data_IF_932495490684
#
_entry.id   IF_932495490684
#
_cell.length_a   1.000
_cell.length_b   1.000
_cell.length_c   1.000
_cell.angle_alpha   90.00
_cell.angle_beta   90.00
_cell.angle_gamma   90.00
#
_symmetry.space_group_name_H-M   'P 1'
#
loop_
_entity.id
_entity.type
_entity.pdbx_description
1 polymer ?
#
# COMPACT_ATOMS: atom_id res chain seq x y z
N UNK A 1 -12.25 41.83 9.41
CA UNK A 1 -11.50 41.51 8.52
C UNK A 1 -10.57 40.59 9.01
N UNK A 2 -11.12 38.97 9.26
CA UNK A 2 -10.42 37.91 9.76
C UNK A 2 -9.68 37.77 8.61
N UNK A 3 -7.81 37.78 8.24
CA UNK A 3 -6.77 36.83 7.65
C UNK A 3 -7.09 35.66 8.15
N UNK A 4 -7.36 35.13 7.34
CA UNK A 4 -7.07 33.40 6.80
C UNK A 4 -5.61 33.12 6.64
N UNK A 5 -5.11 32.19 7.71
CA UNK A 5 -3.70 31.66 7.66
C UNK A 5 -3.44 31.10 7.16
N UNK A 6 -2.21 30.93 6.06
CA UNK A 6 -2.32 30.02 4.55
C UNK A 6 -1.92 28.63 4.88
N UNK A 7 -2.71 27.39 4.75
CA UNK A 7 -2.44 26.29 4.50
C UNK A 7 -1.00 26.06 4.36
N UNK A 8 -0.37 25.53 5.46
CA UNK A 8 0.88 25.07 5.38
C UNK A 8 0.98 23.56 4.65
N UNK A 9 1.94 23.61 3.31
CA UNK A 9 1.90 22.00 3.00
C UNK A 9 2.05 21.11 3.81
N UNK A 10 1.59 20.10 3.59
CA UNK A 10 1.66 19.00 5.00
C UNK A 10 3.64 18.21 4.92
N UNK A 11 3.99 18.74 5.79
CA UNK A 11 5.66 18.26 6.22
C UNK A 11 5.56 17.08 5.49
N UNK A 12 6.46 16.99 4.28
CA UNK A 12 6.90 16.02 3.93
C UNK A 12 7.38 14.73 5.17
N UNK A 13 6.95 13.42 5.30
CA UNK A 13 7.16 12.88 6.76
C UNK A 13 8.45 13.11 6.84
N UNK A 14 9.17 13.50 7.64
CA UNK A 14 10.51 13.02 8.53
C UNK A 14 11.07 12.31 8.07
N UNK A 15 12.20 12.29 7.97
CA UNK A 15 13.50 11.34 7.14
C UNK A 15 13.53 10.46 8.05
N UNK A 16 12.84 9.12 8.50
CA UNK A 16 13.47 8.79 9.60
C UNK A 16 15.04 8.84 9.53
N UNK A 17 15.76 9.03 10.21
CA UNK A 17 17.56 9.11 10.37
C UNK A 17 18.01 7.49 10.71
N UNK A 18 18.24 6.87 9.53
CA UNK A 18 18.73 5.75 9.77
C UNK A 18 19.39 4.98 10.68
N UNK A 19 19.80 5.76 11.68
CA UNK A 19 20.85 5.53 12.57
C UNK A 19 19.90 5.19 13.93
N UNK A 20 18.99 6.29 13.76
CA UNK A 20 18.34 6.16 14.77
C UNK A 20 17.05 4.48 15.09
N UNK A 21 17.06 4.14 13.54
CA UNK A 21 16.10 3.06 13.46
C UNK A 21 16.84 2.10 13.62
N UNK A 22 18.12 1.67 13.32
CA UNK A 22 19.03 0.76 13.31
C UNK A 22 19.44 0.97 15.50
N UNK A 23 19.36 1.71 15.84
CA UNK A 23 19.26 1.70 17.80
C UNK A 23 18.27 1.38 18.17
N UNK A 24 17.00 1.67 17.98
CA UNK A 24 15.71 0.92 18.33
C UNK A 24 15.85 -0.60 17.96
N UNK A 25 15.92 -0.68 16.61
CA UNK A 25 15.97 -2.07 16.45
C UNK A 25 16.79 -3.20 17.48
N UNK A 26 18.02 -2.65 17.35
CA UNK A 26 19.33 -3.46 18.07
C UNK A 26 18.52 -3.56 19.77
N UNK A 27 17.76 -2.11 20.75
CA UNK A 27 17.38 -2.13 21.65
C UNK A 27 16.52 -3.03 22.22
N UNK A 28 15.64 -3.19 20.70
CA UNK A 28 14.75 -3.91 20.77
C UNK A 28 14.52 -5.27 20.70
N UNK A 29 15.53 -5.83 20.16
CA UNK A 29 16.20 -7.26 20.22
C UNK A 29 16.61 -7.88 21.17
N UNK A 30 17.02 -6.79 22.09
CA UNK A 30 17.66 -6.88 23.74
C UNK A 30 16.51 -6.90 24.75
N UNK A 31 15.25 -7.16 24.69
CA UNK A 31 14.33 -6.91 24.97
C UNK A 31 13.65 -5.76 25.62
N UNK A 32 14.34 -4.49 25.13
CA UNK A 32 14.09 -3.17 25.41
C UNK A 32 12.46 -2.90 24.68
N UNK A 33 11.07 -3.07 25.64
CA UNK A 33 9.74 -2.93 24.71
C UNK A 33 9.59 -1.39 24.78
N UNK A 34 10.24 -0.70 24.98
CA UNK A 34 9.46 1.29 24.71
C UNK A 34 10.05 1.19 23.46
N UNK A 35 12.01 0.78 23.39
CA UNK A 35 12.06 0.66 22.25
C UNK A 35 11.21 0.24 20.66
N UNK A 36 10.44 -1.43 21.12
CA UNK A 36 9.73 -1.60 20.27
C UNK A 36 9.00 -0.70 19.81
N UNK A 37 8.12 -0.04 20.91
CA UNK A 37 7.11 0.93 21.13
C UNK A 37 7.13 1.84 20.31
N UNK A 38 8.23 2.64 20.38
CA UNK A 38 9.30 3.50 19.34
C UNK A 38 9.18 3.13 17.87
N UNK A 39 9.62 2.27 17.21
CA UNK A 39 8.83 1.51 16.32
C UNK A 39 7.72 1.01 15.63
N UNK A 40 6.78 0.78 16.38
CA UNK A 40 5.33 0.49 16.14
C UNK A 40 4.60 2.00 15.97
N UNK A 41 4.85 3.15 16.86
CA UNK A 41 4.42 4.07 16.74
C UNK A 41 5.23 5.22 15.24
N UNK A 42 6.40 5.10 15.16
CA UNK A 42 6.74 5.24 14.07
C UNK A 42 6.15 4.85 12.15
N UNK A 43 5.53 3.55 12.31
CA UNK A 43 5.50 2.74 10.99
C UNK A 43 3.36 2.18 11.40
N UNK A 44 3.12 2.33 12.51
CA UNK A 44 1.91 1.88 12.43
C UNK A 44 0.84 2.47 11.62
N UNK A 45 0.65 3.88 11.77
CA UNK A 45 -0.52 4.66 10.59
C UNK A 45 -0.30 4.13 9.17
N UNK A 46 1.33 3.92 8.69
CA UNK A 46 1.36 3.67 7.25
C UNK A 46 1.29 2.39 7.09
N UNK A 47 1.60 1.09 8.09
CA UNK A 47 0.67 -0.25 8.06
C UNK A 47 -0.56 -0.21 7.83
N UNK A 48 -1.11 0.38 8.45
CA UNK A 48 -2.48 0.38 8.57
C UNK A 48 -3.29 0.99 7.23
N UNK A 49 -2.61 1.98 6.61
CA UNK A 49 -3.24 2.99 5.59
C UNK A 49 -3.22 1.65 4.53
N UNK A 50 -2.08 1.26 3.95
CA UNK A 50 -1.67 0.07 3.39
C UNK A 50 -2.57 -1.22 3.76
N UNK A 51 -2.91 -1.60 4.81
CA UNK A 51 -3.85 -2.41 4.44
C UNK A 51 -5.24 -2.57 4.54
N UNK A 52 -5.66 -1.24 5.05
CA UNK A 52 -7.09 -0.02 4.38
C UNK A 52 -7.00 -0.20 3.12
N UNK A 53 -5.85 0.69 2.07
CA UNK A 53 -6.45 0.27 1.09
C UNK A 53 -6.58 -1.32 0.05
N UNK A 54 -6.18 -1.82 1.06
CA UNK A 54 -6.35 -3.38 0.48
C UNK A 54 -7.68 -3.95 0.67
N UNK A 55 -7.99 -3.57 2.14
CA UNK A 55 -9.43 -4.60 2.67
C UNK A 55 -10.29 -3.36 2.30
N UNK A 56 -10.35 -2.06 2.38
CA UNK A 56 -11.39 -1.36 2.20
C UNK A 56 -12.51 -1.32 3.45
N UNK A 57 -11.83 -2.25 4.44
CA UNK A 57 -12.71 -2.40 5.72
C UNK A 57 -11.48 -1.94 6.78
N UNK A 58 -11.86 -0.84 8.04
CA UNK A 58 -11.06 -0.22 8.72
C UNK A 58 -11.46 -1.36 10.07
N UNK A 59 -12.10 -2.17 10.24
CA UNK A 59 -11.77 -3.27 11.48
C UNK A 59 -10.31 -4.44 11.26
N UNK A 60 -10.65 -4.80 9.71
CA UNK A 60 -10.34 -5.37 8.91
C UNK A 60 -8.87 -4.97 9.23
N UNK A 61 -8.87 -4.05 8.64
CA UNK A 61 -7.29 -3.49 8.77
C UNK A 61 -6.22 -2.89 10.04
N UNK A 62 -7.72 -2.93 10.88
CA UNK A 62 -7.19 -2.36 12.24
C UNK A 62 -6.46 -3.69 12.80
N UNK A 63 -7.49 -4.79 12.69
CA UNK A 63 -6.62 -6.23 13.37
C UNK A 63 -5.74 -6.62 12.61
N UNK A 64 -5.34 -6.53 11.29
CA UNK A 64 -4.62 -7.46 10.64
C UNK A 64 -3.28 -6.00 10.78
N UNK A 65 -2.82 -4.81 11.06
CA UNK A 65 -1.90 -3.93 11.58
C UNK A 65 -1.42 -4.71 12.91
N UNK A 66 -2.70 -4.82 13.93
CA UNK A 66 -1.85 -5.19 15.23
C UNK A 66 -1.29 -6.62 15.15
N UNK A 67 -1.76 -7.56 14.42
CA UNK A 67 -1.56 -8.68 14.59
C UNK A 67 -0.39 -8.75 13.56
N UNK A 68 0.30 -7.98 12.65
CA UNK A 68 1.18 -7.56 12.15
C UNK A 68 2.38 -7.09 12.89
N UNK A 69 2.40 -6.79 13.79
CA UNK A 69 2.95 -5.70 14.72
C UNK A 69 3.53 -7.32 15.61
N UNK A 70 2.30 -7.42 16.12
CA UNK A 70 2.38 -8.86 17.47
C UNK A 70 3.56 -9.82 16.54
N UNK A 71 3.66 -10.41 15.36
CA UNK A 71 4.29 -10.91 14.52
C UNK A 71 5.80 -10.46 14.21
N UNK A 72 5.24 -9.47 13.90
CA UNK A 72 7.15 -8.39 14.27
C UNK A 72 7.62 -8.58 15.42
N UNK A 73 6.93 -8.70 16.42
CA UNK A 73 7.80 -8.57 17.86
C UNK A 73 8.36 -10.04 18.16
N UNK A 74 7.25 -10.75 17.58
CA UNK A 74 7.61 -12.13 17.78
C UNK A 74 8.83 -12.78 16.92
N UNK A 75 9.19 -12.50 15.78
CA UNK A 75 9.99 -12.72 14.71
C UNK A 75 11.54 -11.57 14.85
N UNK A 76 11.56 -10.42 15.96
CA UNK A 76 12.68 -9.63 15.85
C UNK A 76 13.96 -10.45 16.46
N UNK A 77 14.05 -11.06 16.76
CA UNK A 77 15.17 -12.00 17.33
C UNK A 77 15.91 -12.29 15.51
N UNK A 78 15.10 -12.61 14.63
CA UNK A 78 15.47 -13.28 13.63
C UNK A 78 15.93 -12.17 12.37
N UNK A 79 15.54 -10.87 12.44
CA UNK A 79 15.56 -9.66 11.56
C UNK A 79 17.05 -9.82 11.54
N UNK A 80 17.60 -9.81 10.41
CA UNK A 80 19.03 -9.86 9.85
C UNK A 80 19.51 -8.25 9.63
N UNK A 81 18.84 -7.53 9.18
CA UNK A 81 18.72 -5.91 9.06
C UNK A 81 19.40 -5.95 7.67
N UNK A 82 19.16 -6.81 7.05
CA UNK A 82 19.44 -6.80 5.54
C UNK A 82 18.46 -5.99 4.67
N UNK A 83 17.38 -5.58 5.46
CA UNK A 83 16.11 -4.50 4.53
C UNK A 83 16.46 -3.29 5.77
N UNK A 84 15.87 -2.49 5.42
CA UNK A 84 15.42 -1.60 6.21
C UNK A 84 14.45 -2.28 7.86
N UNK A 85 14.06 -1.95 8.75
CA UNK A 85 12.94 -2.65 9.70
C UNK A 85 11.22 -2.18 9.24
N UNK A 86 11.29 -1.12 8.39
CA UNK A 86 10.13 -0.72 7.46
C UNK A 86 9.46 -1.81 6.68
N UNK A 87 10.69 -2.16 5.40
CA UNK A 87 10.66 -3.05 4.44
C UNK A 87 9.87 -4.19 5.34
N UNK A 88 11.08 -4.67 6.77
CA UNK A 88 10.73 -6.08 6.83
C UNK A 88 9.08 -6.45 7.50
N UNK A 89 8.32 -5.44 7.98
CA UNK A 89 7.49 -5.03 8.89
C UNK A 89 6.45 -4.97 7.89
N UNK A 90 6.38 -4.27 6.90
CA UNK A 90 6.05 -4.86 5.29
C UNK A 90 5.64 -5.71 4.71
N UNK A 91 6.62 -6.40 4.42
CA UNK A 91 6.35 -7.43 4.24
C UNK A 91 5.72 -8.95 4.96
N UNK A 92 5.61 -8.35 6.34
CA UNK A 92 4.54 -9.49 7.40
C UNK A 92 3.37 -8.68 7.08
N UNK A 93 3.19 -7.63 7.43
CA UNK A 93 2.05 -6.68 7.53
C UNK A 93 1.19 -7.69 5.47
N UNK A 94 1.71 -7.32 4.69
CA UNK A 94 1.23 -7.67 3.25
C UNK A 94 1.09 -9.33 2.87
N UNK A 95 1.89 -9.72 3.65
CA UNK A 95 1.94 -11.78 3.67
C UNK A 95 0.49 -11.87 4.54
N UNK A 96 0.29 -11.04 5.37
CA UNK A 96 -1.01 -11.35 6.12
C UNK A 96 -1.87 -10.92 5.77
N UNK A 97 -2.08 -9.88 4.70
CA UNK A 97 -3.13 -9.33 4.26
C UNK A 97 -3.65 -9.53 3.48
N UNK A 98 -2.90 -10.27 2.08
CA UNK A 98 -3.04 -10.88 0.87
C UNK A 98 -3.01 -12.30 1.63
N UNK A 99 -3.00 -13.21 2.31
CA UNK A 99 -3.45 -14.55 3.10
C UNK A 99 -4.86 -14.32 3.33
N UNK A 100 -5.33 -13.15 4.37
CA UNK A 100 -6.57 -12.94 4.54
C UNK A 100 -7.37 -12.59 3.61
N UNK A 101 -7.39 -12.26 2.66
CA UNK A 101 -7.85 -11.55 1.40
C UNK A 101 -8.27 -13.19 0.49
N UNK A 102 -7.32 -13.71 0.62
CA UNK A 102 -7.36 -15.18 -0.23
C UNK A 102 -8.25 -16.06 0.61
N UNK A 103 -8.59 -16.01 1.90
CA UNK A 103 -9.47 -16.54 2.84
C UNK A 103 -10.59 -15.95 2.66
N UNK A 104 -10.53 -14.86 2.89
CA UNK A 104 -12.56 -14.18 1.97
C UNK A 104 -12.96 -14.87 0.94
N UNK A 105 -11.72 -14.53 0.13
CA UNK A 105 -12.26 -15.14 -1.42
C UNK A 105 -13.18 -16.30 -1.36
N UNK A 106 -11.95 -17.10 -0.63
CA UNK A 106 -12.24 -18.61 -0.62
C UNK A 106 -13.77 -19.28 -0.10
N UNK A 107 -13.77 -18.00 0.40
CA UNK A 107 -15.27 -18.44 2.26
C UNK A 107 -16.71 -17.88 0.84
N UNK A 108 -16.01 -16.61 0.01
CA UNK A 108 -17.51 -16.21 -0.36
C UNK A 108 -17.76 -16.95 -1.89
N UNK A 109 -16.55 -17.76 -2.53
CA UNK A 109 -16.51 -18.57 -3.77
C UNK A 109 -15.73 -19.68 -3.44
N UNK A 110 -16.99 -21.22 -3.60
CA UNK A 110 -16.52 -22.44 -3.99
C UNK A 110 -16.45 -22.48 -5.74
N UNK A 111 -15.20 -22.06 -5.80
CA UNK A 111 -14.79 -21.81 -7.26
C UNK A 111 -14.84 -20.66 -7.88
N UNK A 112 -13.44 -20.11 -8.01
CA UNK A 112 -13.04 -19.52 -9.41
C UNK A 112 -11.42 -19.13 -9.40
N UNK A 113 -10.60 -20.73 -9.71
CA UNK A 113 -9.20 -20.98 -9.91
C UNK A 113 -8.81 -19.92 -11.21
N UNK A 114 -7.82 -19.09 -10.45
CA UNK A 114 -6.20 -19.00 -12.14
C UNK A 114 -6.94 -17.64 -12.84
N UNK A 115 -7.23 -16.42 -12.17
CA UNK A 115 -7.72 -15.65 -13.37
C UNK A 115 -6.55 -14.30 -13.24
N UNK A 116 -5.21 -14.77 -12.09
CA UNK A 116 -4.52 -13.77 -11.95
C UNK A 116 -3.11 -13.72 -13.31
N UNK A 117 -3.44 -14.46 -14.30
CA UNK A 117 -2.61 -14.62 -15.07
C UNK A 117 -3.27 -13.83 -16.58
N UNK A 118 -4.27 -13.81 -17.06
CA UNK A 118 -4.79 -13.29 -17.82
C UNK A 118 -5.11 -11.29 -18.17
N UNK A 119 -5.13 -10.93 -16.83
CA UNK A 119 -5.83 -9.45 -16.47
C UNK A 119 -4.33 -8.75 -17.78
N UNK A 120 -3.31 -8.66 -17.94
CA UNK A 120 -2.18 -8.43 -18.51
C UNK A 120 -2.50 -8.22 -20.17
N UNK A 121 -3.67 -8.83 -20.65
CA UNK A 121 -3.47 -8.46 -22.03
C UNK A 121 -5.09 -8.66 -22.70
N UNK A 122 -5.51 -7.09 -21.78
CA UNK A 122 -7.36 -7.07 -22.73
C UNK A 122 -7.00 -6.12 -23.64
N UNK A 123 -7.34 -6.29 -24.74
CA UNK A 123 -7.16 -5.35 -25.58
C UNK A 123 -8.29 -4.42 -26.05
N UNK A 124 -9.35 -4.73 -25.06
CA UNK A 124 -10.54 -3.25 -24.98
C UNK A 124 -9.76 -2.24 -23.99
N UNK A 125 -9.31 -2.48 -22.80
CA UNK A 125 -8.68 -1.84 -22.35
C UNK A 125 -7.90 -0.20 -22.67
N UNK A 126 -6.93 -0.95 -24.05
CA UNK A 126 -6.31 -0.27 -24.87
C UNK A 126 -6.72 0.69 -25.27
N UNK A 127 -7.99 0.94 -26.24
CA UNK A 127 -9.04 1.74 -26.77
C UNK A 127 -9.59 2.97 -26.07
N UNK A 128 -9.24 2.70 -24.49
CA UNK A 128 -10.20 3.96 -23.81
C UNK A 128 -9.25 5.15 -24.06
N UNK A 129 -7.71 5.22 -24.08
CA UNK A 129 -6.75 6.11 -23.73
C UNK A 129 -6.77 7.58 -24.31
N UNK A 130 -7.81 7.88 -25.52
CA UNK A 130 -7.33 8.87 -26.34
C UNK A 130 -8.50 9.33 -26.26
N UNK A 131 -8.06 10.88 -25.28
CA UNK A 131 -8.53 11.88 -25.65
C UNK A 131 -8.76 13.07 -24.55
N UNK A 132 -8.32 14.13 -24.83
CA UNK A 132 -8.06 15.26 -23.96
C UNK A 132 -8.64 15.59 -23.01
N UNK A 133 -8.76 15.91 -22.24
CA UNK A 133 -9.78 16.76 -20.05
C UNK A 133 -9.52 17.85 -20.51
N UNK A 134 -11.02 18.17 -20.35
CA UNK A 134 -11.58 19.51 -19.83
C UNK A 134 -11.44 19.61 -18.23
N UNK A 135 -10.66 20.95 -17.42
CA UNK A 135 -10.85 20.99 -16.41
C UNK A 135 -12.22 21.47 -15.77
N UNK A 136 -12.84 20.44 -14.78
CA UNK A 136 -14.17 20.73 -14.11
C UNK A 136 -13.31 20.91 -12.59
N UNK A 137 -14.36 22.07 -11.70
CA UNK A 137 -14.55 22.13 -10.28
C UNK A 137 -14.60 21.01 -9.70
N UNK A 138 -13.60 20.14 -9.24
CA UNK A 138 -13.77 18.69 -8.49
C UNK A 138 -13.90 18.81 -7.19
N UNK A 139 -15.18 18.12 -7.31
CA UNK A 139 -15.21 17.94 -5.74
C UNK A 139 -14.27 16.76 -4.79
N UNK A 140 -13.35 17.62 -4.03
CA UNK A 140 -12.27 16.52 -3.62
C UNK A 140 -12.75 15.28 -2.89
N UNK A 141 -14.02 15.13 -2.36
CA UNK A 141 -14.72 13.87 -1.60
C UNK A 141 -15.59 12.81 -2.70
N UNK A 142 -16.12 13.70 -3.61
CA UNK A 142 -16.28 12.66 -4.73
C UNK A 142 -15.46 12.04 -5.64
N UNK A 143 -14.07 12.72 -5.79
CA UNK A 143 -13.14 11.88 -6.62
C UNK A 143 -12.04 11.10 -6.13
N UNK A 144 -12.26 11.22 -4.38
CA UNK A 144 -11.55 10.43 -3.11
C UNK A 144 -12.39 8.80 -3.35
N UNK A 145 -14.08 9.25 -3.23
CA UNK A 145 -14.43 8.19 -3.40
C UNK A 145 -14.35 7.56 -4.60
N UNK A 146 -14.75 7.98 -6.01
CA UNK A 146 -14.53 7.44 -7.00
C UNK A 146 -13.18 6.89 -7.42
N UNK A 147 -12.26 7.35 -6.87
CA UNK A 147 -10.41 6.82 -6.42
C UNK A 147 -10.54 5.49 -5.73
N UNK A 148 -11.22 5.42 -4.81
CA UNK A 148 -11.79 4.42 -3.67
C UNK A 148 -12.29 2.90 -4.50
N UNK A 149 -12.97 3.81 -5.11
CA UNK A 149 -13.87 2.51 -5.87
C UNK A 149 -13.30 1.88 -7.14
N UNK A 150 -12.25 2.38 -7.38
CA UNK A 150 -11.60 2.26 -8.68
C UNK A 150 -10.52 1.27 -8.28
N UNK A 151 -9.58 1.57 -7.37
CA UNK A 151 -8.93 1.30 -6.86
C UNK A 151 -9.16 -0.62 -6.11
N UNK A 152 -10.99 -0.70 -6.03
CA UNK A 152 -11.81 -1.69 -5.37
C UNK A 152 -11.15 -2.74 -6.87
N UNK A 153 -11.77 -2.19 -7.61
CA UNK A 153 -11.70 -2.85 -8.94
C UNK A 153 -10.18 -3.70 -9.79
N UNK A 154 -9.06 -3.02 -8.80
CA UNK A 154 -8.00 -3.81 -9.32
C UNK A 154 -7.50 -4.88 -8.71
N UNK A 155 -6.58 -5.96 -9.28
CA UNK A 155 -5.98 -7.09 -8.48
C UNK A 155 -5.87 -6.41 -7.26
N UNK A 156 -5.30 -7.35 -6.78
CA UNK A 156 -5.07 -7.66 -5.36
C UNK A 156 -3.48 -7.22 -5.64
N UNK A 157 -2.85 -7.69 -6.30
CA UNK A 157 -1.66 -7.52 -7.22
C UNK A 157 -1.45 -6.00 -7.54
N UNK A 158 -2.21 -5.21 -7.98
CA UNK A 158 -1.73 -4.00 -8.77
C UNK A 158 -2.37 -3.40 -7.90
N UNK A 159 -3.37 -3.12 -7.49
CA UNK A 159 -4.04 -2.51 -5.73
C UNK A 159 -2.61 -2.29 -4.82
N UNK A 160 -1.78 -3.19 -5.07
CA UNK A 160 -0.78 -3.16 -3.95
C UNK A 160 0.35 -2.40 -4.43
N UNK A 161 0.79 -2.57 -5.52
CA UNK A 161 2.07 -1.64 -6.33
C UNK A 161 1.69 -0.71 -6.19
N UNK A 162 0.12 0.47 -6.56
CA UNK A 162 0.23 1.74 -7.02
C UNK A 162 0.13 1.98 -5.52
N UNK A 163 -0.39 1.30 -4.30
CA UNK A 163 -0.40 1.97 -2.92
C UNK A 163 0.58 1.97 -2.23
N UNK A 164 1.80 1.12 -2.79
CA UNK A 164 2.81 1.61 -2.24
C UNK A 164 3.64 2.49 -3.29
N UNK A 165 3.59 2.44 -4.19
CA UNK A 165 4.79 3.41 -5.11
C UNK A 165 3.43 5.06 -5.08
N UNK A 166 2.60 4.87 -5.79
CA UNK A 166 2.03 6.21 -5.70
C UNK A 166 1.01 7.09 -4.42
N UNK A 167 1.12 6.20 -3.41
CA UNK A 167 0.18 6.44 -1.91
C UNK A 167 1.59 6.56 -0.85
N UNK A 168 2.26 5.67 -1.18
CA UNK A 168 3.30 5.82 0.21
C UNK A 168 4.78 6.41 -0.39
N UNK A 169 4.89 6.89 -1.85
CA UNK A 169 6.45 6.74 -2.45
C UNK A 169 7.20 5.84 -2.04
N UNK A 170 7.30 4.90 -2.22
CA UNK A 170 8.24 3.74 -2.05
C UNK A 170 8.75 3.81 -3.80
N UNK A 171 10.20 3.29 -3.71
CA UNK A 171 10.75 3.39 -4.81
C UNK A 171 10.89 1.99 -5.06
N UNK A 172 10.63 1.40 -6.53
CA UNK A 172 10.74 0.38 -7.05
C UNK A 172 11.75 -0.98 -6.50
N UNK A 173 12.81 -0.23 -6.03
CA UNK A 173 13.38 -1.44 -5.05
C UNK A 173 13.35 -1.73 -3.64
N UNK A 174 12.45 -0.45 -3.28
CA UNK A 174 11.86 -1.30 -1.91
C UNK A 174 10.55 -2.11 -1.92
N UNK A 175 9.54 -1.58 -3.07
CA UNK A 175 8.59 -2.70 -3.37
C UNK A 175 9.20 -3.84 -3.82
N UNK A 176 9.90 -3.87 -5.19
CA UNK A 176 10.59 -5.19 -4.97
C UNK A 176 10.84 -6.13 -3.78
N UNK A 177 11.54 -5.71 -2.75
CA UNK A 177 11.84 -6.49 -1.85
C UNK A 177 10.51 -6.28 -1.15
N UNK A 178 9.76 -6.06 -0.73
CA UNK A 178 8.38 -5.94 -0.29
C UNK A 178 7.46 -7.43 -0.65
N UNK A 179 7.56 -6.99 -1.96
CA UNK A 179 6.49 -7.74 -2.99
C UNK A 179 7.62 -9.62 -3.28
N UNK A 180 8.40 -9.64 -2.75
CA UNK A 180 9.59 -10.67 -3.13
C UNK A 180 9.59 -11.21 -4.99
N UNK A 181 9.88 -10.08 -5.74
CA UNK A 181 9.92 -10.00 -7.17
C UNK A 181 11.07 -8.70 -7.80
N UNK A 182 11.17 -9.05 -8.83
CA UNK A 182 12.14 -8.01 -9.32
C UNK A 182 11.82 -7.07 -9.76
N UNK A 183 12.84 -5.97 -9.95
CA UNK A 183 11.79 -4.48 -10.37
C UNK A 183 11.42 -4.14 -11.43
N UNK A 184 11.75 -4.62 -12.35
CA UNK A 184 11.06 -4.66 -13.65
C UNK A 184 9.46 -5.54 -13.74
N UNK A 185 9.31 -6.57 -12.86
CA UNK A 185 7.77 -7.21 -12.56
C UNK A 185 6.91 -5.81 -11.96
N UNK A 186 7.79 -5.54 -10.92
CA UNK A 186 7.42 -3.91 -9.79
C UNK A 186 6.59 -3.34 -11.09
N UNK A 187 7.68 -3.02 -12.32
CA UNK A 187 7.46 -1.33 -12.97
C UNK A 187 6.34 -1.95 -14.00
N UNK A 188 6.15 -3.29 -14.78
CA UNK A 188 5.13 -3.72 -15.17
C UNK A 188 3.72 -3.55 -14.72
N UNK A 189 3.87 -3.80 -13.66
CA UNK A 189 2.67 -4.07 -12.84
C UNK A 189 2.36 -2.81 -12.26
N UNK A 190 2.81 -2.12 -12.22
CA UNK A 190 2.66 -0.45 -11.64
C UNK A 190 2.29 -0.07 -13.15
N UNK A 191 2.80 -0.44 -14.37
CA UNK A 191 2.60 0.27 -15.69
C UNK A 191 0.75 -0.09 -15.71
N UNK A 192 0.49 -1.26 -15.70
CA UNK A 192 -0.65 -2.16 -16.16
C UNK A 192 -1.75 -1.35 -14.67
N UNK A 193 -1.34 -1.31 -13.46
CA UNK A 193 -2.61 -0.89 -12.40
C UNK A 193 -2.37 0.59 -13.36
N UNK A 194 -1.94 1.62 -13.18
CA UNK A 194 -2.58 2.60 -13.95
C UNK A 194 -2.94 3.09 -15.24
N UNK A 195 -2.54 2.05 -15.76
CA UNK A 195 -3.76 2.04 -17.07
C UNK A 195 -5.34 1.27 -17.27
N UNK A 196 -5.00 0.93 -16.35
CA UNK A 196 -6.22 0.26 -15.58
C UNK A 196 -7.20 1.02 -14.79
N UNK A 197 -6.67 1.93 -13.58
CA UNK A 197 -6.82 3.21 -13.22
C UNK A 197 -7.45 4.24 -13.91
N UNK A 198 -6.90 4.78 -15.23
CA UNK A 198 -7.38 6.12 -15.82
C UNK A 198 -8.01 5.29 -16.64
N UNK A 199 -8.78 3.52 -16.77
CA UNK A 199 -9.68 3.43 -17.73
C UNK A 199 -11.05 3.55 -16.99
N UNK A 200 -10.52 3.26 -15.62
CA UNK A 200 -12.01 3.22 -14.78
C UNK A 200 -12.63 4.70 -14.28
N UNK A 201 -11.58 5.54 -14.05
CA UNK A 201 -11.68 7.27 -14.57
C UNK A 201 -11.78 7.91 -15.17
N UNK A 202 -12.09 7.51 -16.70
CA UNK A 202 -12.04 8.15 -17.69
C UNK A 202 -13.11 8.79 -18.17
N UNK A 203 -14.36 8.31 -17.35
CA UNK A 203 -16.03 8.93 -17.30
C UNK A 203 -16.06 10.35 -16.48
N UNK A 204 -14.91 10.44 -15.47
CA UNK A 204 -15.03 11.30 -14.25
C UNK A 204 -14.46 12.21 -14.65
N UNK A 205 -12.81 12.01 -15.90
CA UNK A 205 -12.25 12.92 -15.99
C UNK A 205 -12.37 13.67 -17.74
N UNK A 206 -13.73 13.57 -18.31
CA UNK A 206 -14.57 13.72 -19.22
C UNK A 206 -14.95 14.87 -18.66
#
# INVERSE_FOLDING_TARGET
MTVLAPIRPAEAPATHRPVEERVLVRRAKSGDLPAFDELVCRYQERVYATIYHMTANHEDAHDLAQESFIKAYQALKTFKGDSSFFTWVYRIAINKTINFLKQRKNKTHISLNDLDFNAEHDPDLMALISEKTPRRDVNLAELQEKLNAAMQKLSDVHRLVVTLHDVHGLSHEEISKIMDCNTGTVRSRLFYARQQLQAYLSDYLK
#
